data_IF_397546932786
#
_entry.id   IF_397546932786
#
_cell.length_a   1.000
_cell.length_b   1.000
_cell.length_c   1.000
_cell.angle_alpha   90.00
_cell.angle_beta   90.00
_cell.angle_gamma   90.00
#
_symmetry.space_group_name_H-M   'P 1'
#
loop_
_entity.id
_entity.type
_entity.pdbx_description
1 polymer ?
#
# COMPACT_ATOMS: atom_id res chain seq x y z
N UNK A 1 -38.46 -42.25 17.92
CA UNK A 1 -38.89 -41.55 17.58
C UNK A 1 -38.24 -40.12 17.57
N UNK A 2 -37.59 -39.78 16.75
CA UNK A 2 -37.29 -39.00 15.11
C UNK A 2 -39.21 -38.94 15.14
N UNK A 3 -39.62 -37.92 14.31
CA UNK A 3 -38.84 -36.36 13.82
C UNK A 3 -39.89 -35.34 14.08
N UNK A 4 -39.46 -34.15 13.99
CA UNK A 4 -38.72 -33.38 12.87
C UNK A 4 -38.48 -31.68 13.61
N UNK A 5 -37.84 -31.34 12.88
CA UNK A 5 -37.60 -29.54 12.33
C UNK A 5 -38.59 -29.30 11.60
N UNK A 6 -38.59 -28.06 11.13
CA UNK A 6 -39.03 -27.33 10.33
C UNK A 6 -38.24 -26.62 9.39
N UNK A 7 -37.93 -26.86 8.21
CA UNK A 7 -37.19 -25.68 7.51
C UNK A 7 -38.52 -25.00 7.06
N UNK A 8 -37.75 -23.31 6.40
CA UNK A 8 -38.45 -22.39 5.47
C UNK A 8 -37.74 -21.90 4.27
N UNK A 9 -37.71 -22.67 3.14
CA UNK A 9 -37.31 -21.73 2.08
C UNK A 9 -38.64 -20.66 1.29
N UNK A 10 -38.18 -19.42 0.98
CA UNK A 10 -38.73 -18.94 -0.14
C UNK A 10 -38.15 -19.26 -1.50
N UNK A 11 -38.28 -19.94 -2.11
CA UNK A 11 -38.98 -19.96 -3.50
C UNK A 11 -39.04 -18.81 -4.13
N UNK A 12 -38.50 -19.31 -5.52
CA UNK A 12 -38.06 -18.82 -6.60
C UNK A 12 -39.77 -18.55 -7.20
N UNK A 13 -40.05 -17.17 -8.11
CA UNK A 13 -40.85 -17.14 -8.74
C UNK A 13 -41.39 -16.35 -9.97
N UNK A 14 -41.22 -17.04 -11.14
CA UNK A 14 -41.27 -16.18 -12.24
C UNK A 14 -42.38 -15.49 -12.74
N UNK A 15 -42.14 -14.13 -13.19
CA UNK A 15 -42.74 -13.78 -14.44
C UNK A 15 -42.25 -12.25 -14.74
N UNK A 16 -41.74 -11.59 -15.69
CA UNK A 16 -42.66 -11.46 -17.18
C UNK A 16 -41.39 -12.14 -18.66
N UNK A 17 -42.24 -12.26 -19.44
CA UNK A 17 -41.74 -12.57 -20.77
C UNK A 17 -41.67 -11.54 -21.55
N UNK A 18 -41.14 -10.42 -22.47
CA UNK A 18 -41.03 -9.65 -23.67
C UNK A 18 -40.03 -9.77 -24.67
N UNK A 19 -40.13 -9.94 -26.38
CA UNK A 19 -39.31 -10.14 -26.85
C UNK A 19 -38.10 -9.74 -27.23
N UNK A 20 -37.20 -10.02 -27.31
CA UNK A 20 -35.90 -9.27 -27.93
C UNK A 20 -35.96 -8.41 -29.25
N UNK A 21 -35.62 -6.92 -29.05
CA UNK A 21 -35.36 -6.79 -30.08
C UNK A 21 -33.49 -7.25 -30.06
N UNK A 22 -32.97 -7.43 -30.93
CA UNK A 22 -31.18 -8.16 -31.21
C UNK A 22 -30.66 -6.79 -31.44
N UNK A 23 -30.16 -6.12 -30.55
CA UNK A 23 -29.06 -5.31 -30.40
C UNK A 23 -27.76 -6.77 -30.57
N UNK A 24 -26.68 -6.51 -31.62
CA UNK A 24 -24.96 -7.42 -31.26
C UNK A 24 -24.52 -6.45 -30.00
N UNK A 25 -24.97 -7.29 -28.90
CA UNK A 25 -24.54 -6.77 -27.72
C UNK A 25 -23.17 -7.23 -27.68
N UNK A 26 -22.10 -6.55 -27.67
CA UNK A 26 -20.78 -6.91 -26.80
C UNK A 26 -21.05 -7.70 -25.47
N UNK A 27 -20.93 -8.56 -25.03
CA UNK A 27 -20.94 -9.21 -23.68
C UNK A 27 -20.06 -7.80 -22.68
N UNK A 28 -21.56 -7.61 -22.01
CA UNK A 28 -21.12 -6.49 -20.88
C UNK A 28 -19.65 -7.34 -19.89
N UNK A 29 -18.46 -7.09 -20.48
CA UNK A 29 -17.60 -7.69 -19.61
C UNK A 29 -17.83 -7.50 -17.90
N UNK A 30 -17.41 -8.40 -17.47
CA UNK A 30 -18.09 -8.45 -16.03
C UNK A 30 -16.73 -7.63 -15.26
N UNK A 31 -17.08 -6.68 -14.33
CA UNK A 31 -15.61 -5.86 -13.98
C UNK A 31 -15.43 -7.58 -13.09
N UNK A 32 -13.76 -6.61 -13.32
CA UNK A 32 -12.56 -7.75 -12.85
C UNK A 32 -11.66 -6.75 -12.01
N UNK A 33 -11.34 -7.20 -10.91
CA UNK A 33 -9.90 -6.57 -10.47
C UNK A 33 -8.39 -6.71 -11.00
N UNK A 34 -8.83 -7.96 -12.02
CA UNK A 34 -7.93 -8.32 -12.41
C UNK A 34 -7.49 -8.48 -14.03
N UNK A 35 -6.99 -7.08 -14.90
CA UNK A 35 -6.96 -6.73 -15.79
C UNK A 35 -5.06 -6.27 -16.12
N UNK A 36 -5.12 -5.85 -17.25
CA UNK A 36 -3.18 -5.86 -17.60
C UNK A 36 -3.10 -4.55 -16.62
N UNK A 37 -4.18 -3.41 -17.04
CA UNK A 37 -3.72 -2.16 -16.25
C UNK A 37 -4.37 -2.31 -15.01
N UNK A 38 -4.63 -2.93 -14.25
CA UNK A 38 -5.14 -3.28 -13.16
C UNK A 38 -3.22 -3.81 -12.46
N UNK A 39 -3.09 -4.84 -13.13
CA UNK A 39 -1.71 -5.52 -12.96
C UNK A 39 -0.40 -4.35 -12.70
N UNK A 40 -0.52 -3.62 -13.83
CA UNK A 40 0.36 -2.27 -14.12
C UNK A 40 0.57 -1.60 -12.99
N UNK A 41 -0.91 -0.82 -12.73
CA UNK A 41 -0.66 -0.33 -10.88
C UNK A 41 -0.54 -1.00 -10.47
N UNK A 42 -0.74 -2.33 -9.79
CA UNK A 42 -0.64 -3.03 -8.58
C UNK A 42 1.28 -3.53 -8.79
N UNK A 43 1.74 -3.50 -9.61
CA UNK A 43 2.84 -3.52 -9.87
C UNK A 43 3.92 -2.07 -9.68
N UNK A 44 3.42 -1.34 -9.62
CA UNK A 44 3.96 -0.26 -9.31
C UNK A 44 3.78 0.17 -7.76
N UNK A 45 2.16 -0.04 -7.09
CA UNK A 45 1.65 -0.03 -6.35
C UNK A 45 2.44 -0.53 -5.27
N UNK A 46 2.74 -1.85 -5.61
CA UNK A 46 4.45 -2.90 -4.83
C UNK A 46 5.75 -2.40 -5.12
N UNK A 47 6.22 -1.69 -6.08
CA UNK A 47 7.99 -1.43 -6.29
C UNK A 47 7.85 -0.14 -5.38
N UNK A 48 7.06 0.95 -5.55
CA UNK A 48 7.03 2.27 -4.92
C UNK A 48 6.77 2.42 -3.45
N UNK A 49 5.52 1.27 -2.60
CA UNK A 49 5.35 1.66 -1.74
C UNK A 49 6.70 0.92 -0.78
N UNK A 50 6.93 -0.06 -1.18
CA UNK A 50 8.07 -1.15 -0.86
C UNK A 50 9.49 0.22 -0.69
N UNK A 51 9.60 0.71 -1.72
CA UNK A 51 10.99 1.60 -1.76
C UNK A 51 10.64 2.33 -0.68
N UNK A 52 9.45 3.38 -0.57
CA UNK A 52 9.36 4.20 0.77
C UNK A 52 9.77 3.68 2.15
N UNK A 53 9.27 2.53 1.98
CA UNK A 53 9.29 1.75 3.24
C UNK A 53 11.00 1.36 3.73
N UNK A 54 12.01 1.16 2.57
CA UNK A 54 13.20 0.37 2.88
C UNK A 54 13.74 1.95 2.70
N UNK A 55 13.11 2.93 2.50
CA UNK A 55 14.05 4.60 2.65
C UNK A 55 14.24 4.56 3.91
N UNK A 56 13.05 4.99 4.15
CA UNK A 56 12.60 5.78 6.22
C UNK A 56 13.38 4.29 6.85
N UNK A 57 13.15 2.96 6.37
CA UNK A 57 13.83 1.91 7.34
C UNK A 57 15.19 2.40 7.28
N UNK A 58 16.12 2.47 6.27
CA UNK A 58 17.83 3.03 6.29
C UNK A 58 18.30 4.01 6.62
N UNK A 59 17.26 4.89 6.47
CA UNK A 59 17.73 6.55 7.21
C UNK A 59 17.87 6.29 8.59
N UNK A 60 16.67 5.70 9.33
CA UNK A 60 16.28 5.50 10.99
C UNK A 60 17.24 4.79 11.36
N UNK A 61 17.49 3.33 10.61
CA UNK A 61 18.67 2.24 11.28
C UNK A 61 20.18 2.76 11.30
N UNK A 62 20.43 3.65 10.42
CA UNK A 62 21.43 4.83 9.81
C UNK A 62 21.93 5.23 10.66
N UNK A 63 20.83 6.74 10.97
CA UNK A 63 20.73 7.30 12.29
C UNK A 63 21.47 6.66 13.46
N UNK A 64 20.35 5.64 14.12
CA UNK A 64 20.57 4.86 15.06
C UNK A 64 21.93 3.79 15.48
N UNK A 65 22.59 3.69 14.32
CA UNK A 65 24.05 2.83 14.18
C UNK A 65 23.36 1.20 14.11
N UNK A 66 22.01 1.17 14.43
CA UNK A 66 21.90 -0.20 14.00
C UNK A 66 22.42 -0.89 13.44
N UNK A 67 22.79 -2.52 13.85
CA UNK A 67 23.84 -3.12 12.81
C UNK A 67 22.73 -3.57 11.65
N UNK A 68 21.59 -3.72 11.61
CA UNK A 68 21.20 -3.81 10.53
C UNK A 68 21.61 -2.91 9.27
N UNK A 69 21.62 -1.86 9.59
CA UNK A 69 21.52 -0.77 8.41
C UNK A 69 22.40 -1.16 6.92
N UNK A 70 23.09 -1.54 6.76
CA UNK A 70 23.76 -1.95 5.58
C UNK A 70 23.30 -3.11 5.04
N UNK A 71 22.15 -4.15 5.75
CA UNK A 71 21.43 -4.43 4.55
C UNK A 71 20.22 -4.02 4.34
N UNK A 72 19.71 -2.48 5.34
CA UNK A 72 18.50 -2.09 4.87
C UNK A 72 18.41 -1.05 3.57
N UNK A 73 20.16 -0.39 3.31
CA UNK A 73 20.23 0.03 2.22
C UNK A 73 20.95 -0.57 1.31
N UNK A 74 21.29 -2.19 1.41
CA UNK A 74 20.78 -3.02 -0.04
C UNK A 74 19.53 -3.34 -0.36
N UNK A 75 19.06 -3.78 0.33
CA UNK A 75 17.57 -3.73 0.51
C UNK A 75 17.04 -2.67 -0.45
N UNK A 76 16.76 -1.13 -0.21
CA UNK A 76 16.27 -0.26 -0.95
C UNK A 76 17.01 -0.46 -2.01
N UNK A 77 18.48 -0.40 -2.05
CA UNK A 77 19.34 -0.27 -3.96
C UNK A 77 19.00 -1.22 -4.42
N UNK A 78 18.85 -3.12 -3.84
CA UNK A 78 18.12 -4.40 -4.84
C UNK A 78 16.24 -4.06 -5.36
N UNK A 79 15.47 -2.99 -4.43
CA UNK A 79 14.05 -2.72 -4.75
C UNK A 79 14.26 -1.94 -5.86
N UNK A 80 15.36 -0.72 -6.34
CA UNK A 80 15.41 0.25 -7.55
C UNK A 80 15.78 -0.63 -8.46
N UNK A 81 16.88 -1.84 -8.22
CA UNK A 81 16.72 -2.54 -9.92
C UNK A 81 16.08 -3.66 -10.00
N UNK A 82 14.94 -4.02 -8.75
CA UNK A 82 13.91 -4.47 -9.20
C UNK A 82 12.80 -3.67 -10.06
N UNK A 83 12.44 -2.87 -10.07
CA UNK A 83 12.12 -1.60 -11.22
C UNK A 83 12.43 -1.79 -12.57
N UNK A 84 14.14 -2.27 -12.60
CA UNK A 84 14.51 -1.97 -13.94
C UNK A 84 13.55 -2.88 -15.02
N UNK A 85 13.19 -4.55 -14.63
CA UNK A 85 12.49 -5.58 -14.93
C UNK A 85 10.74 -4.74 -15.77
N UNK A 86 10.30 -3.80 -14.97
CA UNK A 86 9.00 -4.00 -14.93
C UNK A 86 8.80 -2.54 -15.62
N UNK A 87 10.04 -1.26 -15.56
CA UNK A 87 9.98 -0.24 -16.75
C UNK A 87 10.67 -0.48 -18.23
N UNK A 88 11.37 -1.81 -17.97
CA UNK A 88 11.97 -2.84 -19.36
C UNK A 88 10.61 -3.06 -20.38
N UNK A 89 9.58 -3.80 -19.50
CA UNK A 89 8.52 -4.69 -20.11
C UNK A 89 7.66 -3.46 -20.94
N UNK A 90 7.60 -2.16 -20.08
CA UNK A 90 6.95 -0.79 -20.67
C UNK A 90 7.69 -0.40 -21.83
N UNK A 91 8.65 0.39 -21.53
CA UNK A 91 9.49 0.90 -22.63
C UNK A 91 11.09 0.94 -23.00
N UNK A 92 11.17 -0.67 -22.68
CA UNK A 92 12.49 -1.31 -23.16
C UNK A 92 13.68 -0.97 -22.54
N UNK A 93 15.26 -2.11 -22.50
CA UNK A 93 15.85 -1.99 -22.14
C UNK A 93 16.86 -0.35 -21.59
N UNK A 94 16.66 0.74 -22.87
CA UNK A 94 16.58 1.81 -22.80
C UNK A 94 16.00 2.91 -22.00
N UNK A 95 14.90 2.63 -21.95
CA UNK A 95 13.74 3.16 -21.07
C UNK A 95 14.59 3.00 -19.76
N UNK A 96 14.21 1.08 -19.78
CA UNK A 96 14.83 0.89 -18.13
C UNK A 96 16.53 1.64 -17.96
N UNK A 97 16.94 1.76 -18.56
CA UNK A 97 18.72 1.86 -18.36
C UNK A 97 18.95 3.06 -17.87
N UNK A 98 18.10 4.32 -18.51
CA UNK A 98 18.00 5.27 -18.45
C UNK A 98 16.79 5.96 -16.96
N UNK A 99 16.00 4.97 -16.92
CA UNK A 99 15.18 4.91 -15.36
C UNK A 99 16.17 4.76 -14.45
N UNK A 100 17.06 3.60 -13.96
CA UNK A 100 17.71 3.37 -13.31
C UNK A 100 19.17 4.61 -13.15
N UNK A 101 19.66 4.87 -13.94
CA UNK A 101 20.28 6.31 -13.78
C UNK A 101 19.88 7.34 -13.19
N UNK A 102 18.93 7.44 -13.44
CA UNK A 102 17.82 8.49 -12.62
C UNK A 102 17.68 8.36 -11.15
N UNK A 103 16.77 7.13 -11.18
CA UNK A 103 16.12 6.57 -10.00
C UNK A 103 17.27 5.83 -9.13
N UNK A 104 18.38 5.09 -9.32
CA UNK A 104 19.02 4.32 -8.78
C UNK A 104 20.18 5.13 -7.80
N UNK A 105 20.07 6.23 -8.39
CA UNK A 105 21.44 7.42 -7.76
C UNK A 105 20.84 8.27 -6.97
N UNK A 106 19.06 8.27 -7.05
CA UNK A 106 18.64 9.55 -6.00
C UNK A 106 18.45 8.33 -4.45
N UNK A 107 18.86 7.13 -4.14
CA UNK A 107 19.13 6.74 -3.17
C UNK A 107 20.04 7.44 -2.51
N UNK A 108 21.43 7.70 -3.44
CA UNK A 108 22.92 8.42 -2.55
C UNK A 108 22.58 9.27 -1.89
N UNK A 109 21.55 10.61 -1.48
CA UNK A 109 21.67 11.25 -1.14
C UNK A 109 21.18 11.04 0.37
N UNK A 110 20.15 9.76 0.46
CA UNK A 110 19.93 9.36 1.87
C UNK A 110 21.14 9.28 3.11
N UNK A 111 21.89 8.51 2.74
CA UNK A 111 22.75 8.61 3.16
C UNK A 111 23.20 9.30 3.87
N UNK A 112 23.93 10.42 2.57
CA UNK A 112 24.81 11.64 2.88
C UNK A 112 23.67 12.61 3.87
N UNK A 113 22.18 12.65 3.85
CA UNK A 113 21.67 13.27 4.46
C UNK A 113 21.34 12.85 5.86
N UNK A 114 21.90 11.59 6.05
CA UNK A 114 22.01 10.69 7.49
C UNK A 114 23.26 11.45 7.93
N UNK A 115 24.36 11.35 7.47
CA UNK A 115 25.70 11.59 8.10
C UNK A 115 25.48 13.14 8.55
N UNK A 116 25.08 14.57 6.86
CA UNK A 116 24.50 15.72 7.39
C UNK A 116 24.19 15.86 8.87
N UNK A 117 22.94 15.21 9.06
CA UNK A 117 22.09 15.27 9.95
C UNK A 117 22.99 14.91 11.55
N UNK A 118 23.54 13.93 11.47
CA UNK A 118 24.41 13.45 12.83
C UNK A 118 25.49 14.40 13.10
N UNK A 119 26.45 14.82 12.16
CA UNK A 119 27.10 16.13 12.34
C UNK A 119 26.91 17.01 12.19
N UNK A 120 25.48 17.65 12.05
CA UNK A 120 25.05 18.83 11.98
C UNK A 120 25.13 20.17 11.37
N UNK A 121 25.83 19.04 9.84
CA UNK A 121 26.35 19.88 8.93
C UNK A 121 25.15 20.75 7.93
N UNK A 122 24.74 21.99 8.27
CA UNK A 122 23.96 22.95 7.84
C UNK A 122 24.14 23.00 6.32
N UNK A 123 25.73 22.94 5.63
CA UNK A 123 25.89 22.90 4.40
C UNK A 123 25.85 21.96 3.40
N UNK A 124 26.05 20.48 3.92
CA UNK A 124 25.76 18.72 3.64
C UNK A 124 24.51 18.90 3.40
N UNK A 125 23.60 19.58 4.19
CA UNK A 125 21.91 19.15 3.92
C UNK A 125 21.61 20.26 3.17
N UNK A 126 22.40 21.72 3.05
CA UNK A 126 22.14 22.42 2.01
C UNK A 126 22.80 21.93 0.33
N UNK A 127 23.00 20.64 0.38
CA UNK A 127 23.84 20.00 -1.04
C UNK A 127 22.62 19.05 -1.68
N UNK A 128 22.46 18.38 -0.42
CA UNK A 128 21.63 17.22 -0.25
C UNK A 128 20.02 17.83 -1.07
N UNK A 129 19.50 18.73 -0.33
CA UNK A 129 18.56 19.62 -0.98
C UNK A 129 18.47 19.89 -2.47
N UNK A 130 19.75 20.19 -3.03
CA UNK A 130 19.81 20.82 -4.36
C UNK A 130 19.88 19.46 -5.08
N UNK A 131 20.54 18.16 -4.59
CA UNK A 131 20.64 16.78 -5.30
C UNK A 131 19.18 16.46 -5.32
N UNK A 132 18.46 16.48 -4.32
CA UNK A 132 16.72 16.34 -4.87
C UNK A 132 16.22 16.86 -5.51
N UNK A 133 16.23 18.31 -5.59
CA UNK A 133 15.67 19.52 -6.12
C UNK A 133 16.81 18.97 -8.28
N UNK A 134 17.81 18.63 -8.44
CA UNK A 134 18.01 17.79 -9.67
C UNK A 134 17.43 16.80 -10.02
N UNK A 135 16.50 15.65 -8.57
CA UNK A 135 16.17 14.69 -9.25
C UNK A 135 14.83 14.65 -9.74
N UNK A 136 14.78 15.43 -8.84
CA UNK A 136 12.59 16.28 -9.10
C UNK A 136 12.68 16.49 -10.76
N UNK A 137 13.67 16.88 -10.75
CA UNK A 137 13.65 18.15 -12.25
C UNK A 137 14.05 17.04 -13.25
N UNK A 138 15.27 15.93 -12.65
CA UNK A 138 15.03 15.16 -13.87
C UNK A 138 14.48 13.98 -14.08
N UNK A 139 14.05 13.62 -13.14
CA UNK A 139 12.73 12.16 -13.13
C UNK A 139 11.41 12.94 -13.57
N UNK A 140 11.16 14.13 -13.30
CA UNK A 140 9.99 14.17 -13.84
C UNK A 140 9.87 14.16 -15.70
N UNK A 141 10.99 15.38 -16.04
CA UNK A 141 11.01 15.84 -17.37
C UNK A 141 11.16 14.33 -17.90
N UNK A 142 12.01 13.15 -17.44
CA UNK A 142 12.45 11.75 -17.86
C UNK A 142 10.77 11.14 -18.00
N UNK A 143 9.91 11.09 -16.76
CA UNK A 143 8.59 10.69 -16.98
C UNK A 143 7.67 11.23 -17.68
N UNK A 144 7.91 12.62 -17.50
CA UNK A 144 6.82 13.55 -18.95
C UNK A 144 7.07 13.45 -20.21
N UNK A 145 8.32 12.73 -20.53
CA UNK A 145 8.77 12.21 -22.06
C UNK A 145 8.52 11.28 -21.98
N UNK A 146 8.65 10.20 -21.59
CA UNK A 146 8.37 8.59 -21.41
C UNK A 146 7.05 8.38 -22.03
N UNK A 147 6.17 8.99 -20.87
CA UNK A 147 4.78 8.82 -21.29
C UNK A 147 3.97 9.89 -22.41
N UNK A 148 4.79 10.52 -23.20
CA UNK A 148 4.32 11.82 -24.73
C UNK A 148 3.71 12.85 -23.64
N UNK A 149 3.53 13.24 -22.41
CA UNK A 149 3.31 14.27 -21.89
C UNK A 149 1.65 13.84 -21.13
N UNK A 150 1.37 12.37 -21.21
CA UNK A 150 0.24 12.13 -20.68
C UNK A 150 0.59 12.16 -19.33
N UNK A 151 1.73 12.16 -18.62
CA UNK A 151 1.80 13.14 -17.31
C UNK A 151 2.14 14.22 -17.68
N UNK A 152 1.88 15.33 -17.15
CA UNK A 152 2.33 16.81 -17.10
C UNK A 152 3.53 16.77 -16.28
N UNK A 153 4.53 17.40 -16.74
CA UNK A 153 5.85 17.23 -16.11
C UNK A 153 5.70 18.48 -14.87
N UNK A 154 4.81 19.36 -14.93
CA UNK A 154 4.41 20.33 -13.95
C UNK A 154 3.88 19.31 -12.24
N UNK A 155 2.49 18.30 -13.01
CA UNK A 155 2.22 17.14 -12.24
C UNK A 155 3.16 15.78 -11.36
N UNK A 156 4.00 15.71 -12.34
CA UNK A 156 5.35 14.78 -11.73
C UNK A 156 6.41 15.62 -10.55
N UNK A 157 6.49 16.72 -11.30
CA UNK A 157 7.27 17.43 -10.20
C UNK A 157 6.65 17.96 -8.87
N UNK A 158 5.40 17.98 -8.80
CA UNK A 158 4.47 18.10 -7.94
C UNK A 158 4.44 16.94 -6.89
N UNK A 159 4.39 15.66 -7.60
CA UNK A 159 4.18 14.50 -6.88
C UNK A 159 5.08 14.19 -6.00
N UNK A 160 6.81 14.33 -7.42
CA UNK A 160 7.89 13.79 -6.50
C UNK A 160 7.95 14.86 -5.69
N UNK A 161 8.32 15.84 -5.70
CA UNK A 161 8.42 16.42 -4.26
C UNK A 161 8.23 16.66 -2.97
N UNK A 162 6.86 16.25 -3.00
CA UNK A 162 5.82 15.66 -1.90
C UNK A 162 6.20 14.63 -1.34
N UNK A 163 6.72 13.62 -2.35
CA UNK A 163 7.54 12.22 -1.77
C UNK A 163 8.92 12.56 -1.20
N UNK A 164 9.45 13.29 -1.84
CA UNK A 164 11.12 13.85 -1.17
C UNK A 164 10.56 14.63 0.08
N UNK A 165 9.62 15.52 0.48
CA UNK A 165 9.41 16.11 1.57
C UNK A 165 9.17 15.07 2.72
N UNK A 166 8.15 14.05 2.43
CA UNK A 166 7.46 13.47 3.28
C UNK A 166 8.61 12.55 3.54
N UNK A 167 9.46 11.61 2.93
CA UNK A 167 10.93 10.95 3.54
C UNK A 167 11.29 12.13 4.26
N UNK A 168 12.11 13.17 3.69
CA UNK A 168 12.67 14.11 5.07
C UNK A 168 11.91 14.50 6.37
N UNK A 169 10.90 14.42 6.45
CA UNK A 169 10.11 15.17 7.07
C UNK A 169 10.02 13.83 8.58
N UNK A 170 9.43 12.99 7.71
CA UNK A 170 9.29 11.79 8.64
C UNK A 170 10.84 11.19 9.44
N UNK A 171 12.12 11.32 8.39
CA UNK A 171 13.14 11.37 9.02
C UNK A 171 13.72 12.39 10.15
N UNK A 172 13.35 13.84 10.02
CA UNK A 172 13.59 14.71 10.67
C UNK A 172 12.62 14.80 12.14
N UNK A 173 11.83 14.40 11.76
CA UNK A 173 10.81 14.17 13.21
C UNK A 173 11.18 12.93 14.03
N UNK A 174 11.47 11.99 13.32
CA UNK A 174 12.09 10.96 14.03
C UNK A 174 13.64 11.14 15.03
N UNK A 175 14.64 12.19 14.63
CA UNK A 175 15.76 12.49 14.78
C UNK A 175 15.15 13.44 15.97
N UNK A 176 14.27 14.71 16.03
CA UNK A 176 13.65 15.06 17.19
C UNK A 176 12.80 14.43 17.94
N UNK A 177 12.55 13.31 17.84
CA UNK A 177 11.88 12.68 18.98
C UNK A 177 10.49 12.89 18.78
N UNK A 178 9.71 13.70 17.66
CA UNK A 178 8.43 13.70 17.58
C UNK A 178 7.42 12.34 16.65
N UNK A 179 8.04 11.47 17.07
CA UNK A 179 7.49 10.29 17.38
C UNK A 179 5.99 9.95 16.52
N UNK A 180 4.97 11.15 17.30
CA UNK A 180 4.00 11.23 16.73
C UNK A 180 3.94 12.20 15.10
N UNK A 181 4.85 13.14 14.79
CA UNK A 181 5.24 13.70 13.48
C UNK A 181 5.83 12.60 12.46
N UNK A 182 6.71 11.83 13.18
CA UNK A 182 7.39 10.65 11.96
C UNK A 182 6.35 9.35 11.68
N UNK A 183 5.26 9.33 12.73
CA UNK A 183 4.57 8.21 12.24
C UNK A 183 3.16 8.27 11.45
N UNK A 184 2.85 9.63 11.79
CA UNK A 184 1.95 10.25 10.64
C UNK A 184 2.27 10.16 9.27
N UNK A 185 3.57 11.72 9.37
CA UNK A 185 4.23 11.74 7.64
C UNK A 185 5.01 10.03 7.16
N UNK A 186 4.93 9.25 7.71
CA UNK A 186 5.33 8.02 7.39
C UNK A 186 4.19 6.90 6.98
N UNK A 187 2.87 7.15 7.36
CA UNK A 187 1.76 6.51 6.65
C UNK A 187 0.99 7.25 6.14
N UNK A 188 1.57 8.72 6.02
CA UNK A 188 1.04 10.01 4.70
C UNK A 188 2.13 9.65 3.45
N UNK A 189 3.56 9.68 3.55
CA UNK A 189 3.99 8.95 2.96
C UNK A 189 3.93 7.35 1.73
N UNK A 190 3.20 6.57 2.60
CA UNK A 190 3.49 5.22 2.32
C UNK A 190 1.78 5.53 0.91
N UNK A 191 0.90 5.89 2.07
CA UNK A 191 -0.71 6.22 0.88
C UNK A 191 -0.16 7.20 -0.57
N UNK A 192 0.61 8.45 -0.18
CA UNK A 192 0.94 8.93 -1.37
C UNK A 192 1.77 8.16 -2.42
N UNK A 193 2.49 7.01 -2.19
CA UNK A 193 3.01 6.16 -3.26
C UNK A 193 1.92 5.50 -4.35
N UNK A 194 0.35 4.95 -3.62
CA UNK A 194 -0.58 4.55 -4.47
C UNK A 194 -0.95 5.76 -5.10
N UNK A 195 -1.36 6.71 -4.94
CA UNK A 195 -1.19 8.40 -5.58
C UNK A 195 -0.49 8.24 -6.89
N UNK A 196 1.12 8.25 -7.03
CA UNK A 196 1.74 8.14 -7.61
C UNK A 196 1.73 7.10 -8.98
N UNK A 197 1.46 6.05 -7.94
CA UNK A 197 1.12 4.53 -9.15
C UNK A 197 -0.29 5.08 -9.65
N UNK A 198 -1.63 5.45 -9.06
CA UNK A 198 -2.21 5.82 -10.16
C UNK A 198 -2.13 6.75 -11.17
N UNK A 199 -1.24 7.16 -10.85
CA UNK A 199 -0.80 8.37 -12.05
C UNK A 199 -0.55 7.95 -12.96
N UNK A 200 0.79 7.29 -13.00
CA UNK A 200 1.70 6.70 -13.44
C UNK A 200 1.08 5.73 -14.64
N UNK A 201 0.38 4.57 -13.91
CA UNK A 201 -0.41 3.43 -14.55
C UNK A 201 -1.32 4.10 -15.62
N UNK A 202 -2.10 5.00 -14.61
CA UNK A 202 -3.31 5.49 -15.98
C UNK A 202 -2.48 6.48 -17.14
N UNK A 203 -1.51 7.16 -17.06
CA UNK A 203 -0.94 8.33 -17.98
C UNK A 203 -0.16 7.11 -19.11
N UNK A 204 0.64 5.80 -18.38
CA UNK A 204 1.01 4.90 -19.66
C UNK A 204 0.20 3.74 -20.27
N UNK A 205 -1.15 3.88 -19.58
CA UNK A 205 -2.13 2.62 -20.26
C UNK A 205 -2.72 3.45 -21.20
N UNK A 206 -3.27 5.29 -20.84
CA UNK A 206 -3.97 6.14 -22.42
C UNK A 206 -2.61 6.32 -23.22
N UNK A 207 -1.53 6.21 -22.81
CA UNK A 207 -0.33 5.94 -24.10
C UNK A 207 -0.33 4.97 -25.04
N UNK A 208 -0.62 3.93 -24.68
CA UNK A 208 -0.42 2.37 -24.84
C UNK A 208 -1.56 1.34 -24.68
N UNK A 209 -2.70 2.07 -25.04
CA UNK A 209 -4.01 1.23 -24.80
C UNK A 209 -4.00 -0.17 -25.28
N UNK A 210 -3.84 -0.50 -26.46
CA UNK A 210 -3.04 -1.44 -27.15
C UNK A 210 -2.58 -2.89 -26.46
N UNK A 211 -1.79 -2.45 -25.69
CA UNK A 211 -0.59 -2.85 -24.50
C UNK A 211 -1.05 -3.51 -23.59
N UNK A 212 -2.08 -2.56 -22.68
CA UNK A 212 -3.33 -3.04 -21.66
C UNK A 212 -4.58 -3.49 -22.16
N UNK A 213 -4.61 -4.10 -23.33
CA UNK A 213 -5.89 -5.01 -23.97
C UNK A 213 -7.32 -3.64 -24.24
N UNK A 214 -7.22 -2.42 -23.93
CA UNK A 214 -7.95 -1.17 -23.62
C UNK A 214 -8.51 -1.40 -22.35
N UNK A 215 -8.07 -1.90 -21.04
CA UNK A 215 -8.27 -2.11 -20.25
C UNK A 215 -7.23 -0.36 -19.55
N UNK A 216 -8.11 -0.12 -17.98
CA UNK A 216 -8.18 1.10 -17.36
C UNK A 216 -7.66 0.75 -16.04
N UNK A 217 -6.43 1.88 -15.38
CA UNK A 217 -5.83 1.71 -14.35
C UNK A 217 -6.84 1.88 -12.83
N UNK A 218 -7.49 3.23 -13.47
CA UNK A 218 -8.53 3.91 -12.67
C UNK A 218 -9.80 2.90 -12.20
N UNK A 219 -10.43 2.46 -12.87
CA UNK A 219 -11.40 1.28 -12.40
C UNK A 219 -11.86 1.20 -11.06
N UNK A 220 -13.50 1.18 -10.48
CA UNK A 220 -13.61 1.39 -9.26
C UNK A 220 -13.33 -0.22 -8.73
N UNK A 221 -12.79 -1.39 -9.59
CA UNK A 221 -12.20 -2.96 -9.35
C UNK A 221 -10.75 -2.55 -8.73
N UNK A 222 -10.40 -2.07 -10.07
CA UNK A 222 -8.61 -1.41 -10.00
C UNK A 222 -8.53 -0.80 -8.54
N UNK A 223 -9.06 0.60 -7.85
CA UNK A 223 -9.05 1.07 -6.68
C UNK A 223 -9.34 0.33 -6.14
N UNK A 224 -10.49 -0.48 -5.31
CA UNK A 224 -10.45 -1.13 -4.45
C UNK A 224 -9.15 -2.17 -4.18
N UNK A 225 -8.78 -2.84 -5.30
CA UNK A 225 -7.52 -3.55 -5.57
C UNK A 225 -6.54 -3.10 -4.95
N UNK A 226 -6.33 -1.76 -5.07
CA UNK A 226 -4.80 -0.94 -5.00
C UNK A 226 -5.12 0.17 -3.59
N UNK A 227 -6.88 0.17 -3.10
CA UNK A 227 -6.47 -0.13 -1.37
C UNK A 227 -6.39 -1.32 -0.37
N UNK A 228 -6.72 -2.58 -1.19
CA UNK A 228 -6.26 -3.38 -0.65
C UNK A 228 -4.94 -3.70 -0.43
N UNK A 229 -4.39 -3.70 -1.58
CA UNK A 229 -2.75 -4.08 -1.58
C UNK A 229 -2.42 -3.08 -0.53
N UNK A 230 -2.55 -1.89 -0.62
CA UNK A 230 -2.13 -0.39 0.76
C UNK A 230 -2.28 -1.04 2.18
N UNK A 231 -3.58 -1.12 2.31
CA UNK A 231 -4.09 -1.69 3.74
C UNK A 231 -3.23 -3.12 3.79
N UNK A 232 -3.25 -3.81 3.60
CA UNK A 232 -2.36 -5.36 3.58
C UNK A 232 -0.96 -5.01 3.46
N UNK A 233 -0.52 -4.40 2.86
CA UNK A 233 1.49 -4.15 2.60
C UNK A 233 1.60 -2.90 3.72
N UNK A 234 0.68 -1.83 4.00
CA UNK A 234 1.28 -1.01 5.23
C UNK A 234 1.10 -2.04 6.46
N UNK A 235 0.01 -3.35 6.55
CA UNK A 235 0.04 -3.81 8.01
C UNK A 235 1.31 -4.85 7.89
N UNK A 236 1.50 -5.38 6.99
CA UNK A 236 3.00 -5.84 6.66
C UNK A 236 4.47 -5.23 7.53
N UNK A 237 4.18 -3.82 6.55
CA UNK A 237 5.19 -3.40 7.62
C UNK A 237 5.55 -3.08 8.76
N UNK A 238 4.52 -2.52 9.12
CA UNK A 238 3.86 -1.49 10.90
C UNK A 238 4.00 -3.03 11.42
N UNK A 239 3.76 -4.14 11.26
CA UNK A 239 3.85 -5.34 12.22
C UNK A 239 5.34 -5.76 12.55
N UNK A 240 6.08 -6.21 11.08
CA UNK A 240 7.65 -6.18 11.25
C UNK A 240 8.36 -5.15 11.96
N UNK A 241 7.95 -3.75 11.89
CA UNK A 241 8.27 -2.63 12.46
C UNK A 241 8.12 -2.98 13.86
N UNK A 242 7.26 -3.15 14.44
CA UNK A 242 7.05 -3.15 15.70
C UNK A 242 7.07 -4.21 16.36
N UNK A 243 7.36 -5.33 16.04
CA UNK A 243 8.17 -6.83 16.21
C UNK A 243 9.54 -6.37 16.59
N UNK A 244 10.63 -5.73 15.58
CA UNK A 244 11.55 -5.74 15.96
C UNK A 244 12.05 -4.52 16.74
N UNK A 245 10.71 -3.44 17.40
CA UNK A 245 10.87 -2.00 17.69
C UNK A 245 10.76 -3.10 19.46
N UNK A 246 9.81 -3.44 19.55
CA UNK A 246 9.43 -3.71 20.82
C UNK A 246 10.24 -5.16 21.10
N UNK A 247 11.26 -5.87 20.43
CA UNK A 247 12.08 -6.43 21.11
C UNK A 247 13.65 -5.87 21.17
N UNK A 248 13.89 -4.48 20.60
CA UNK A 248 15.13 -3.51 21.08
C UNK A 248 14.48 -2.61 22.03
N UNK A 249 13.36 -2.24 22.56
CA UNK A 249 12.22 -1.77 23.72
C UNK A 249 12.87 -0.21 22.74
N UNK A 250 12.73 -0.08 21.56
CA UNK A 250 12.60 1.22 20.90
C UNK A 250 11.44 1.93 21.67
N UNK A 251 12.10 3.68 21.45
CA UNK A 251 11.23 4.55 22.39
C UNK A 251 10.34 4.92 21.35
N UNK A 252 9.97 4.60 20.32
CA UNK A 252 8.99 5.33 19.36
C UNK A 252 7.80 3.39 18.97
N UNK A 253 8.38 2.79 19.63
CA UNK A 253 7.12 1.36 19.72
C UNK A 253 5.63 1.86 19.86
N UNK A 254 5.41 2.46 20.88
CA UNK A 254 3.86 2.37 20.92
C UNK A 254 3.42 3.78 19.87
N UNK A 255 4.13 4.43 19.04
CA UNK A 255 3.91 5.07 17.87
C UNK A 255 3.16 3.86 16.97
N UNK A 256 4.60 3.00 16.09
CA UNK A 256 4.09 2.06 15.57
C UNK A 256 2.54 1.26 16.09
N UNK A 257 2.93 1.03 17.09
CA UNK A 257 1.36 0.57 17.34
C UNK A 257 -0.07 1.37 17.70
N UNK A 258 0.43 2.74 17.76
CA UNK A 258 -0.40 3.26 17.28
C UNK A 258 -1.25 3.25 15.65
N UNK A 259 0.07 3.64 14.94
CA UNK A 259 -0.07 3.66 13.17
C UNK A 259 -0.65 1.72 13.22
N UNK A 260 -0.80 0.85 13.36
CA UNK A 260 -0.91 -0.30 13.77
C UNK A 260 -2.88 -0.04 13.89
N UNK A 261 -3.21 0.51 15.00
CA UNK A 261 -4.61 0.53 15.55
C UNK A 261 -5.46 1.31 14.27
N UNK A 262 -4.46 2.72 13.70
CA UNK A 262 -4.70 3.08 12.61
C UNK A 262 -5.19 2.68 11.69
N UNK A 263 -4.20 1.52 11.07
CA UNK A 263 -4.39 0.75 10.06
C UNK A 263 -5.41 0.09 10.24
N UNK A 264 -5.45 -0.62 11.10
CA UNK A 264 -6.82 -1.61 11.87
C UNK A 264 -8.19 -0.84 11.70
N UNK A 265 -8.28 0.21 11.45
CA UNK A 265 -9.35 1.40 11.62
C UNK A 265 -9.50 1.86 9.99
N UNK A 266 -8.54 1.29 9.59
CA UNK A 266 -8.84 2.03 7.88
C UNK A 266 -8.97 0.57 6.93
N UNK A 267 -8.85 -0.68 7.18
CA UNK A 267 -9.53 -1.65 7.01
C UNK A 267 -10.85 -1.99 7.35
N UNK A 268 -11.17 -2.15 8.62
CA UNK A 268 -12.40 -1.72 8.97
C UNK A 268 -13.74 -0.81 8.18
N UNK A 269 -12.96 0.20 8.00
CA UNK A 269 -13.87 1.19 6.67
C UNK A 269 -13.32 0.84 5.58
N UNK A 270 -12.62 0.19 5.12
CA UNK A 270 -12.91 -0.46 3.69
C UNK A 270 -13.86 -1.62 3.76
N UNK A 271 -13.36 -2.40 5.07
CA UNK A 271 -14.66 -3.49 4.47
C UNK A 271 -16.23 -2.87 4.99
N UNK A 272 -16.31 -2.32 5.59
CA UNK A 272 -17.19 -1.89 5.95
C UNK A 272 -17.95 -0.71 4.58
N UNK A 273 -17.02 -0.07 3.81
CA UNK A 273 -17.77 0.29 2.42
C UNK A 273 -18.63 -0.63 2.01
N UNK A 274 -18.08 -2.07 1.82
CA UNK A 274 -18.62 -3.36 1.05
C UNK A 274 -19.45 -3.65 2.21
N UNK A 275 -19.38 -4.52 2.93
CA UNK A 275 -20.53 -5.33 3.82
C UNK A 275 -21.06 -4.47 4.96
N UNK A 276 -21.07 -3.28 4.93
CA UNK A 276 -22.28 -2.38 6.41
C UNK A 276 -21.50 -2.64 7.18
N UNK A 277 -21.95 -1.79 8.60
CA UNK A 277 -21.40 -2.02 9.57
C UNK A 277 -21.07 -3.26 10.59
N UNK A 278 -22.23 -3.94 10.50
CA UNK A 278 -22.16 -5.44 10.79
C UNK A 278 -20.70 -6.20 9.81
N UNK A 279 -20.54 -6.14 8.72
CA UNK A 279 -19.60 -6.95 8.67
C UNK A 279 -17.82 -6.19 8.99
N UNK A 280 -18.00 -5.16 9.20
CA UNK A 280 -16.76 -4.55 9.79
C UNK A 280 -16.45 -4.60 11.35
N UNK A 281 -17.81 -4.61 11.89
CA UNK A 281 -17.81 -5.02 13.62
C UNK A 281 -17.23 -6.22 13.22
N UNK A 282 -17.95 -7.54 12.44
CA UNK A 282 -17.43 -8.71 12.31
C UNK A 282 -15.77 -8.87 12.20
N UNK A 283 -15.33 -8.02 11.05
CA UNK A 283 -13.89 -7.89 10.67
C UNK A 283 -12.94 -7.49 12.10
N UNK A 284 -13.12 -6.54 12.48
CA UNK A 284 -12.90 -6.21 13.37
C UNK A 284 -12.68 -7.00 15.03
N UNK A 285 -13.75 -7.84 15.56
CA UNK A 285 -14.19 -8.41 16.15
C UNK A 285 -12.59 -9.96 16.20
N UNK A 286 -12.46 -10.52 15.03
CA UNK A 286 -11.63 -11.65 14.99
C UNK A 286 -10.11 -10.92 14.66
N UNK A 287 -10.38 -9.86 14.42
CA UNK A 287 -8.72 -9.00 13.88
C UNK A 287 -8.13 -8.54 14.77
N UNK A 288 -8.34 -8.63 16.17
CA UNK A 288 -8.33 -7.91 17.14
C UNK A 288 -7.50 -8.82 18.07
N UNK A 289 -8.45 -10.07 17.89
CA UNK A 289 -8.10 -11.23 18.81
C UNK A 289 -6.82 -11.82 18.66
N UNK A 290 -6.59 -12.90 18.06
CA UNK A 290 -5.35 -14.13 18.00
C UNK A 290 -4.26 -13.13 17.36
N UNK A 291 -4.55 -11.90 16.81
CA UNK A 291 -3.75 -11.82 15.38
C UNK A 291 -2.57 -10.68 15.92
N UNK A 292 -2.95 -9.38 16.08
CA UNK A 292 -2.21 -8.35 17.00
C UNK A 292 -1.41 -8.68 18.24
N UNK A 293 -2.51 -8.98 19.49
CA UNK A 293 -1.95 -9.59 20.90
C UNK A 293 -1.16 -10.60 20.71
N UNK A 294 -1.11 -11.34 19.83
CA UNK A 294 -0.13 -12.87 19.62
C UNK A 294 1.27 -12.53 19.12
N UNK A 295 1.18 -11.09 18.51
CA UNK A 295 2.99 -10.79 18.04
C UNK A 295 3.09 -10.23 18.66
N UNK A 296 2.55 -9.15 19.89
CA UNK A 296 3.68 -9.02 21.24
C UNK A 296 3.67 -9.97 21.91
N UNK A 297 2.65 -11.00 22.22
CA UNK A 297 3.00 -12.13 23.09
C UNK A 297 4.30 -12.70 22.59
N UNK A 298 4.32 -13.15 21.32
CA UNK A 298 5.74 -13.61 20.72
C UNK A 298 6.58 -12.94 21.21
N UNK A 299 7.08 -11.47 20.72
CA UNK A 299 8.19 -10.60 21.01
C UNK A 299 8.52 -10.64 22.39
N UNK A 300 7.68 -10.73 23.27
CA UNK A 300 7.59 -10.80 24.85
C UNK A 300 7.96 -11.98 25.01
N UNK A 301 7.60 -13.50 24.58
CA UNK A 301 8.15 -14.51 24.70
C UNK A 301 10.14 -14.94 24.28
N UNK A 302 10.23 -14.50 23.66
CA UNK A 302 11.44 -14.02 22.92
C UNK A 302 12.33 -13.53 23.64
N UNK A 303 11.83 -12.48 24.07
CA UNK A 303 13.02 -11.83 25.20
C UNK A 303 13.37 -12.64 26.46
N UNK A 304 12.14 -13.13 26.96
CA UNK A 304 12.10 -14.11 28.00
C UNK A 304 13.05 -15.45 27.96
N UNK A 305 13.19 -15.92 26.33
CA UNK A 305 13.26 -17.16 25.98
C UNK A 305 12.76 -18.21 26.54
N UNK A 306 11.08 -17.76 26.37
CA UNK A 306 10.30 -18.89 26.68
C UNK A 306 9.83 -19.56 25.38
N UNK A 307 10.42 -20.44 25.61
CA UNK A 307 10.74 -21.42 24.33
C UNK A 307 8.68 -22.01 24.72
N UNK A 308 8.06 -21.96 25.34
CA UNK A 308 6.85 -22.31 25.68
C UNK A 308 5.52 -21.53 24.96
N UNK A 309 5.85 -20.01 25.99
CA UNK A 309 5.17 -18.45 25.07
C UNK A 309 5.20 -17.98 23.78
N UNK A 310 6.88 -18.81 23.20
CA UNK A 310 6.66 -18.76 21.81
C UNK A 310 5.86 -19.39 20.62
N UNK A 311 6.00 -20.61 21.13
CA UNK A 311 4.90 -21.92 20.15
C UNK A 311 3.48 -21.20 20.45
N UNK A 312 3.12 -21.41 21.98
CA UNK A 312 1.96 -20.34 22.00
C UNK A 312 1.51 -19.01 21.42
N UNK A 313 2.32 -18.42 21.46
CA UNK A 313 2.11 -17.19 20.26
C UNK A 313 2.03 -17.93 18.58
N UNK A 314 3.02 -19.07 18.18
CA UNK A 314 2.55 -18.90 17.08
C UNK A 314 1.91 -20.01 16.69
N UNK A 315 1.39 -21.07 17.52
CA UNK A 315 -0.49 -21.77 17.55
C UNK A 315 -1.77 -20.58 17.32
N UNK A 316 -1.20 -19.06 18.09
CA UNK A 316 -2.45 -18.46 18.22
C UNK A 316 -2.38 -17.71 16.63
N UNK A 317 -1.15 -17.51 15.72
CA UNK A 317 -1.34 -16.69 14.77
C UNK A 317 -1.94 -17.68 13.71
N UNK A 318 -1.42 -19.40 13.90
CA UNK A 318 -1.96 -20.12 13.49
C UNK A 318 -3.19 -20.49 13.17
N UNK A 319 -4.02 -20.18 14.56
CA UNK A 319 -5.30 -20.32 14.51
C UNK A 319 -5.99 -19.15 13.95
N UNK A 320 -5.40 -17.85 14.12
CA UNK A 320 -6.30 -16.87 13.69
C UNK A 320 -6.14 -17.10 12.08
N UNK A 321 -5.22 -17.44 11.46
CA UNK A 321 -4.78 -17.58 9.72
C UNK A 321 -6.47 -18.38 9.97
N UNK A 322 -6.48 -19.73 10.23
CA UNK A 322 -7.52 -20.71 9.99
C UNK A 322 -8.92 -19.99 10.27
N UNK A 323 -9.46 -18.55 11.37
CA UNK A 323 -10.69 -18.06 11.87
C UNK A 323 -11.15 -17.63 10.93
N UNK A 324 -9.83 -16.43 10.54
CA UNK A 324 -9.86 -15.44 9.49
C UNK A 324 -10.03 -16.11 8.05
N UNK A 325 -9.38 -17.06 7.61
CA UNK A 325 -9.79 -17.41 5.96
C UNK A 325 -11.29 -17.94 5.59
N UNK A 326 -11.70 -18.34 7.21
CA UNK A 326 -13.06 -19.27 7.21
C UNK A 326 -14.28 -18.15 6.97
N UNK A 327 -14.17 -16.90 7.76
CA UNK A 327 -14.63 -15.37 7.72
C UNK A 327 -14.36 -14.75 5.96
N UNK A 328 -13.41 -14.81 5.70
CA UNK A 328 -12.99 -14.59 4.52
C UNK A 328 -13.78 -15.27 3.43
N UNK A 329 -13.62 -16.66 3.21
CA UNK A 329 -14.66 -17.29 2.75
C UNK A 329 -16.03 -17.27 2.26
N UNK A 330 -16.55 -17.06 3.89
CA UNK A 330 -18.18 -16.79 4.13
C UNK A 330 -18.34 -16.03 3.40
N UNK A 331 -17.44 -14.66 3.46
CA UNK A 331 -17.80 -13.07 3.37
C UNK A 331 -18.08 -13.35 1.92
N UNK A 332 -16.98 -13.50 1.18
CA UNK A 332 -17.22 -13.27 -0.42
C UNK A 332 -17.51 -14.42 -0.87
N UNK A 333 -18.55 -15.59 -0.10
CA UNK A 333 -19.65 -16.09 -0.67
C UNK A 333 -18.44 -17.60 -1.61
N UNK A 334 -17.78 -17.83 -1.18
CA UNK A 334 -16.04 -18.40 -1.90
C UNK A 334 -16.00 -17.86 -2.57
N UNK A 335 -16.40 -16.72 -3.53
CA UNK A 335 -15.51 -16.08 -4.77
C UNK A 335 -13.93 -16.23 -4.25
N UNK A 336 -13.13 -16.22 -3.43
CA UNK A 336 -11.85 -16.77 -2.41
C UNK A 336 -12.34 -17.47 -1.46
N UNK A 337 -11.92 -18.88 -2.35
CA UNK A 337 -12.12 -20.01 -1.44
C UNK A 337 -11.30 -19.90 0.29
N UNK A 338 -12.23 -20.64 0.79
CA UNK A 338 -11.69 -20.92 2.48
C UNK A 338 -10.39 -21.05 2.26
N UNK A 339 -10.12 -22.11 1.25
CA UNK A 339 -8.95 -23.01 1.68
C UNK A 339 -7.40 -22.05 1.48
N UNK A 340 -8.50 -20.91 0.49
CA UNK A 340 -6.93 -20.06 -0.14
C UNK A 340 -6.94 -19.25 0.53
N UNK A 341 -7.98 -18.31 1.13
CA UNK A 341 -7.66 -17.59 1.68
C UNK A 341 -6.93 -17.97 3.15
N UNK A 342 -7.10 -19.31 4.10
CA UNK A 342 -6.68 -19.51 4.84
C UNK A 342 -4.67 -19.78 4.47
N UNK A 343 -4.32 -20.88 2.77
CA UNK A 343 -3.01 -20.67 2.87
C UNK A 343 -1.78 -19.14 2.50
N UNK A 344 -3.11 -18.06 2.50
CA UNK A 344 -2.60 -17.08 2.11
C UNK A 344 -2.28 -16.29 3.09
N UNK A 345 -3.18 -16.28 4.39
CA UNK A 345 -3.14 -15.69 5.54
C UNK A 345 -2.20 -16.60 6.31
N UNK A 346 -2.09 -17.72 6.10
CA UNK A 346 -0.61 -18.20 7.49
C UNK A 346 0.41 -18.13 6.69
N UNK A 347 0.73 -17.98 5.24
CA UNK A 347 1.66 -17.31 4.41
C UNK A 347 2.01 -16.06 4.62
N UNK A 348 0.88 -15.34 5.33
CA UNK A 348 1.20 -14.22 6.00
C UNK A 348 2.08 -14.05 7.10
N UNK A 349 1.10 -14.57 8.18
CA UNK A 349 2.01 -15.12 9.48
C UNK A 349 3.49 -15.80 9.75
N UNK A 350 3.71 -16.67 8.75
CA UNK A 350 5.00 -17.66 8.58
C UNK A 350 6.00 -16.45 8.08
N UNK A 351 5.58 -15.52 7.11
CA UNK A 351 6.53 -14.67 6.73
C UNK A 351 6.94 -13.47 7.82
N UNK A 352 6.26 -13.15 8.76
CA UNK A 352 6.31 -12.11 9.69
C UNK A 352 6.60 -12.66 10.80
N UNK A 353 7.01 -14.08 10.87
CA UNK A 353 7.58 -14.65 11.84
C UNK A 353 8.77 -14.74 11.76
N UNK A 354 9.08 -15.53 10.16
CA UNK A 354 10.72 -15.96 9.97
C UNK A 354 11.14 -14.74 9.70
N UNK A 355 10.95 -13.70 9.31
CA UNK A 355 11.61 -12.48 9.35
C UNK A 355 12.12 -11.38 10.79
N UNK A 356 11.23 -12.17 11.71
CA UNK A 356 11.07 -11.66 13.01
C UNK A 356 12.03 -13.11 13.52
N UNK A 357 12.20 -13.62 13.54
CA UNK A 357 13.43 -14.35 13.85
C UNK A 357 14.49 -14.48 13.37
N UNK A 358 14.96 -14.36 11.88
CA UNK A 358 16.16 -14.11 11.81
C UNK A 358 16.82 -12.50 11.67
N UNK A 359 15.97 -11.81 12.28
CA UNK A 359 16.47 -9.90 13.03
C UNK A 359 17.00 -10.63 14.52
N UNK A 360 16.09 -11.49 14.95
CA UNK A 360 16.28 -11.79 16.29
C UNK A 360 17.32 -12.78 16.58
N UNK A 361 18.20 -13.56 15.62
CA UNK A 361 18.90 -14.20 15.18
C UNK A 361 20.01 -13.31 14.57
N UNK A 362 20.10 -11.77 13.96
CA UNK A 362 21.39 -11.36 13.65
C UNK A 362 21.46 -12.07 12.15
N UNK A 363 20.77 -12.43 11.59
CA UNK A 363 20.64 -12.75 10.40
C UNK A 363 19.80 -11.37 9.58
N UNK A 364 20.30 -10.59 9.75
CA UNK A 364 19.63 -9.48 9.00
C UNK A 364 19.75 -9.54 7.31
N UNK A 365 20.37 -9.60 6.64
CA UNK A 365 20.60 -10.28 5.00
C UNK A 365 19.02 -11.04 4.74
N UNK A 366 18.93 -11.73 5.52
CA UNK A 366 18.11 -13.27 5.43
C UNK A 366 16.60 -12.42 6.52
N UNK A 367 16.70 -11.80 6.94
CA UNK A 367 15.08 -10.66 7.64
C UNK A 367 15.15 -9.73 6.78
N UNK A 368 15.63 -9.25 5.60
CA UNK A 368 15.38 -8.13 5.07
C UNK A 368 14.77 -8.89 3.49
N UNK A 369 15.62 -9.87 3.19
CA UNK A 369 14.75 -11.33 1.83
C UNK A 369 13.49 -12.09 2.24
N UNK A 370 13.36 -12.04 3.63
CA UNK A 370 11.78 -12.41 4.00
C UNK A 370 11.41 -11.32 4.59
N UNK A 371 11.37 -10.03 4.80
CA UNK A 371 10.28 -8.85 4.49
C UNK A 371 9.94 -8.70 3.27
N UNK A 372 11.13 -8.35 1.96
CA UNK A 372 10.20 -8.31 0.76
C UNK A 372 9.47 -9.51 0.18
N UNK A 373 10.06 -10.66 1.01
CA UNK A 373 8.84 -11.63 0.21
C UNK A 373 7.44 -11.40 0.92
N UNK A 374 7.70 -11.05 2.20
CA UNK A 374 6.30 -11.38 2.67
C UNK A 374 5.98 -9.56 2.56
N UNK A 375 6.21 -8.85 2.21
CA UNK A 375 5.58 -7.37 1.45
C UNK A 375 5.19 -7.56 0.28
N UNK A 376 5.89 -8.34 -0.65
CA UNK A 376 5.37 -8.73 -1.94
C UNK A 376 3.83 -9.78 -2.11
N UNK A 377 3.88 -10.54 -0.93
CA UNK A 377 2.70 -11.45 -1.02
C UNK A 377 1.35 -10.97 -0.73
N UNK A 378 1.31 -9.83 -0.05
CA UNK A 378 -0.23 -8.95 0.72
C UNK A 378 -0.51 -8.33 -1.05
N UNK A 379 0.23 -8.09 -2.09
CA UNK A 379 -0.06 -7.56 -3.35
C UNK A 379 -0.68 -9.09 -3.85
N UNK A 380 -0.73 -9.80 -3.86
CA UNK A 380 -1.71 -11.23 -4.07
C UNK A 380 -2.71 -11.39 -3.13
N UNK A 381 -2.75 -10.93 -2.06
CA UNK A 381 -4.00 -11.05 -0.67
C UNK A 381 -4.87 -9.85 -1.26
N UNK A 382 -4.31 -8.46 -1.70
CA UNK A 382 -5.40 -7.51 -2.07
C UNK A 382 -5.74 -8.10 -3.56
N UNK A 383 -5.07 -8.68 -4.87
CA UNK A 383 -6.08 -9.03 -5.77
C UNK A 383 -6.87 -10.10 -5.56
N UNK A 384 -6.92 -10.94 -5.05
CA UNK A 384 -7.50 -12.04 -4.59
C UNK A 384 -9.10 -12.18 -3.69
N UNK A 385 -8.61 -10.66 -2.72
CA UNK A 385 -9.58 -10.19 -1.66
C UNK A 385 -10.67 -9.50 -2.95
N UNK A 386 -10.04 -8.50 -3.76
CA UNK A 386 -10.60 -7.63 -4.38
C UNK A 386 -11.26 -8.08 -5.72
N UNK A 387 -10.69 -8.93 -6.11
CA UNK A 387 -11.42 -9.89 -7.34
C UNK A 387 -12.65 -10.65 -6.64
N UNK A 388 -12.09 -11.01 -5.37
CA UNK A 388 -13.78 -11.82 -4.82
C UNK A 388 -14.94 -10.88 -4.75
N UNK A 389 -14.31 -10.12 -4.15
CA UNK A 389 -15.25 -8.93 -3.92
C UNK A 389 -16.27 -7.85 -4.80
N UNK A 390 -15.46 -7.99 -5.69
CA UNK A 390 -15.92 -7.61 -7.27
C UNK A 390 -16.82 -8.47 -8.08
N UNK A 391 -16.52 -9.88 -7.74
CA UNK A 391 -17.24 -11.22 -8.48
C UNK A 391 -18.54 -11.19 -7.85
N UNK A 392 -18.34 -10.82 -6.84
CA UNK A 392 -19.64 -10.87 -5.97
C UNK A 392 -20.65 -10.00 -5.35
N UNK A 393 -20.11 -8.80 -5.98
CA UNK A 393 -20.61 -7.44 -6.00
C UNK A 393 -20.85 -6.52 -7.21
N UNK A 394 -20.95 -7.04 -8.52
CA UNK A 394 -20.70 -6.31 -9.94
C UNK A 394 -21.16 -5.59 -10.13
N UNK A 395 -22.40 -5.26 -9.82
CA UNK A 395 -23.07 -3.64 -9.91
C UNK A 395 -22.50 -2.59 -9.57
N UNK A 396 -21.93 -3.18 -8.46
CA UNK A 396 -21.09 -1.94 -7.69
C UNK A 396 -20.22 -1.51 -8.07
N UNK A 397 -19.36 -2.33 -8.66
CA UNK A 397 -17.98 -2.13 -9.64
C UNK A 397 -17.94 -2.06 -11.12
N UNK A 398 -19.19 -2.00 -11.96
CA UNK A 398 -19.19 -1.61 -12.86
C UNK A 398 -18.81 -0.52 -13.85
N UNK A 399 -18.15 -0.18 -14.55
CA UNK A 399 -17.47 0.88 -14.62
C UNK A 399 -18.40 1.13 -16.02
N UNK A 400 -18.78 2.93 -15.19
CA UNK A 400 -19.32 3.38 -16.13
C UNK A 400 -18.86 3.73 -17.78
N UNK A 401 -19.72 3.20 -18.35
CA UNK A 401 -19.17 3.08 -20.09
C UNK A 401 -18.97 4.55 -20.43
N UNK A 402 -17.45 4.50 -21.26
CA UNK A 402 -17.68 5.91 -21.59
C UNK A 402 -18.21 6.95 -22.09
N UNK A 403 -18.47 8.23 -21.54
CA UNK A 403 -18.98 9.43 -22.39
C UNK A 403 -18.22 9.27 -23.55
N UNK A 404 -19.08 9.38 -24.89
CA UNK A 404 -18.05 9.89 -25.92
C UNK A 404 -17.36 10.99 -26.36
N UNK A 405 -17.72 12.01 -25.28
CA UNK A 405 -16.95 13.47 -25.06
C UNK A 405 -16.32 13.03 -23.90
N UNK A 406 -15.00 14.09 -24.66
CA UNK A 406 -13.77 14.22 -23.61
C UNK A 406 -13.97 14.87 -22.25
N UNK A 407 -13.42 14.65 -20.93
CA UNK A 407 -13.42 15.71 -20.01
C UNK A 407 -12.81 16.82 -20.72
N UNK A 408 -13.28 17.66 -20.30
CA UNK A 408 -12.61 19.46 -20.60
C UNK A 408 -11.89 19.54 -19.20
N UNK A 409 -10.68 18.78 -18.71
CA UNK A 409 -9.71 19.12 -17.92
C UNK A 409 -8.96 20.58 -18.04
N UNK A 410 -10.38 21.92 -17.67
CA UNK A 410 -9.63 23.13 -17.48
C UNK A 410 -9.90 23.26 -15.89
N UNK A 411 -8.07 22.74 -15.23
CA UNK A 411 -8.42 22.83 -13.86
C UNK A 411 -9.02 24.44 -13.48
N UNK A 412 -10.37 24.54 -12.68
CA UNK A 412 -10.75 25.85 -12.40
C UNK A 412 -11.80 25.77 -12.41
N UNK A 413 -12.42 25.48 -10.70
CA UNK A 413 -13.61 25.54 -10.40
C UNK A 413 -14.79 24.32 -10.40
N UNK A 414 -15.08 23.63 -9.71
CA UNK A 414 -16.44 23.05 -9.38
C UNK A 414 -16.58 22.42 -10.79
N UNK A 415 -16.81 21.35 -11.12
CA UNK A 415 -17.64 20.74 -12.26
C UNK A 415 -18.69 19.67 -11.69
N UNK A 416 -19.85 19.50 -11.67
CA UNK A 416 -20.73 18.97 -10.99
C UNK A 416 -20.66 17.46 -11.42
N UNK A 417 -20.09 16.69 -10.28
CA UNK A 417 -19.96 15.26 -9.94
C UNK A 417 -21.95 15.14 -10.31
N UNK A 418 -22.39 13.22 -11.38
CA UNK A 418 -22.94 12.66 -10.79
C UNK A 418 -22.58 11.69 -9.94
N UNK A 419 -23.16 12.32 -8.52
CA UNK A 419 -22.17 11.61 -7.68
C UNK A 419 -22.86 10.10 -6.92
N UNK A 420 -21.87 8.96 -7.96
CA UNK A 420 -22.09 7.72 -6.59
C UNK A 420 -21.36 7.78 -5.34
N UNK A 421 -22.32 7.48 -4.21
CA UNK A 421 -21.73 7.51 -3.05
C UNK A 421 -20.51 6.58 -2.69
N UNK A 422 -20.16 5.87 -3.43
CA UNK A 422 -18.81 5.06 -3.62
C UNK A 422 -18.02 5.49 -3.75
N UNK A 423 -17.91 6.78 -4.87
CA UNK A 423 -16.40 7.61 -5.43
C UNK A 423 -16.09 8.19 -4.08
N UNK A 424 -17.10 9.07 -3.32
CA UNK A 424 -17.21 9.64 -2.21
C UNK A 424 -16.18 8.98 -1.28
N UNK A 425 -16.47 7.84 -0.90
CA UNK A 425 -15.88 7.22 0.32
C UNK A 425 -14.13 7.53 -0.28
N UNK A 426 -14.02 6.69 -0.85
CA UNK A 426 -12.22 6.22 -1.64
C UNK A 426 -11.77 7.58 -1.81
N UNK A 427 -12.40 8.87 -2.27
CA UNK A 427 -12.07 9.96 -2.58
C UNK A 427 -11.73 10.46 -1.24
N UNK A 428 -12.78 10.59 -0.04
CA UNK A 428 -11.92 10.92 1.19
C UNK A 428 -11.44 10.44 2.01
N UNK A 429 -10.93 9.23 1.77
CA UNK A 429 -9.76 8.49 2.49
C UNK A 429 -8.63 9.17 2.18
N UNK A 430 -8.78 9.17 0.99
CA UNK A 430 -7.03 9.51 0.33
C UNK A 430 -6.94 11.51 0.08
N UNK A 431 -8.18 12.01 0.61
CA UNK A 431 -8.51 13.22 0.48
C UNK A 431 -8.52 14.39 1.65
N UNK A 432 -8.77 13.44 3.60
CA UNK A 432 -8.64 13.15 4.26
C UNK A 432 -7.44 14.07 4.75
N UNK A 433 -6.11 12.70 4.29
CA UNK A 433 -5.00 13.04 4.34
C UNK A 433 -3.77 14.26 4.03
N UNK A 434 -4.20 14.34 2.43
CA UNK A 434 -3.27 15.21 1.76
C UNK A 434 -4.17 16.92 2.32
N UNK A 435 -5.70 17.03 2.48
CA UNK A 435 -5.66 18.29 3.66
C UNK A 435 -5.45 18.68 4.69
N UNK A 436 -4.68 17.98 5.45
CA UNK A 436 -4.39 18.14 6.20
C UNK A 436 -2.60 18.57 6.41
N UNK A 437 -2.10 17.44 5.09
CA UNK A 437 -0.25 17.89 4.79
C UNK A 437 -0.39 19.15 3.97
N UNK A 438 -1.42 20.01 3.75
CA UNK A 438 -1.07 21.26 3.18
C UNK A 438 -1.59 22.44 4.34
N UNK A 439 -2.42 22.11 5.47
CA UNK A 439 -2.11 22.78 6.53
C UNK A 439 -0.89 22.61 7.53
N UNK A 440 -0.42 21.56 7.62
CA UNK A 440 0.85 21.25 8.88
C UNK A 440 1.85 22.10 7.89
N UNK A 441 2.57 22.20 6.52
CA UNK A 441 2.86 22.60 6.07
C UNK A 441 3.38 23.90 5.98
N UNK A 442 2.14 24.19 6.15
CA UNK A 442 1.97 25.68 6.20
C UNK A 442 2.56 26.54 7.06
N UNK A 443 1.99 25.68 8.61
CA UNK A 443 2.23 26.15 10.01
C UNK A 443 3.40 25.74 9.84
N UNK A 444 4.43 25.12 9.64
CA UNK A 444 6.18 24.85 9.48
C UNK A 444 6.54 25.75 9.40
N UNK A 445 6.19 25.95 7.55
CA UNK A 445 7.31 27.16 6.82
C UNK A 445 6.84 28.16 7.29
N UNK A 446 5.86 28.80 8.37
CA UNK A 446 5.32 30.30 8.81
C UNK A 446 6.01 30.08 10.59
N UNK A 447 6.20 28.75 10.48
CA UNK A 447 7.20 28.92 11.84
C UNK A 447 9.10 29.16 11.84
N UNK A 448 9.84 28.96 10.31
CA UNK A 448 10.50 28.96 10.26
C UNK A 448 11.03 30.37 9.39
N UNK A 449 10.48 31.17 9.27
CA UNK A 449 10.21 32.41 8.85
C UNK A 449 9.89 33.52 10.23
N UNK A 450 10.47 32.96 11.16
CA UNK A 450 10.60 33.90 12.30
C UNK A 450 11.58 33.46 13.56
N UNK A 451 12.81 33.42 12.90
CA UNK A 451 14.40 33.38 13.41
C UNK A 451 15.07 34.12 12.63
#
# INVERSE_FOLDING_TARGET
>A
MKFSKKLIMPVLGASLLMPTMANVGAEEMKPTAITPAADLRADLDYLLSEHFTLAVAAMTTAYEGSKDADEAFKALDQNAVDMEPAIASIYGEKGAAEFERIFREHNNYTDDFVKATKENDQAAMAEVDKEVDQFVNEFATFLSTATEGKLPESAAKEALRIHEEQVKETFEDYVEGDYEGAAKTYREGFQHMFNISKALSTSIVTQMPDKFEHTNADTPAADLRSTLNSLAAEHFALATMGMKKGFEGAKDYDYVGWSENANTADFKAAIGSVYGDEGAAQFEQIWQGDHISAQAEFVSAKIKGDTAGEQAAKDKLHKFAQEFGTFLGSATAENLPTKAAQEAVKAHEDTVIKTFEQYVASDYAGSYESYREGYKLMFGVGQALGDAIVKQNPDKFAGTAMPTDMPKTGMGGASEQTTNPLTIIWTALGSLAALMAVVVVRKRQLNNKKI
#
